data_IF_315432118443
#
_entry.id   IF_315432118443
#
_cell.length_a   1.000
_cell.length_b   1.000
_cell.length_c   1.000
_cell.angle_alpha   90.00
_cell.angle_beta   90.00
_cell.angle_gamma   90.00
#
_symmetry.space_group_name_H-M   'P 1'
#
loop_
_entity.id
_entity.type
_entity.pdbx_description
1 polymer ?
#
# COMPACT_ATOMS: atom_id res chain seq x y z
N UNK A 1 15.29 -18.12 -2.30
CA UNK A 1 15.64 -19.45 -3.12
C UNK A 1 14.47 -19.96 -3.27
N UNK A 2 13.51 -19.04 -4.58
CA UNK A 2 11.97 -20.21 -4.77
C UNK A 2 12.20 -21.17 -5.72
N UNK A 3 12.01 -22.19 -5.61
CA UNK A 3 11.57 -22.93 -6.07
C UNK A 3 10.65 -22.64 -7.56
N UNK A 4 11.56 -23.02 -8.93
CA UNK A 4 10.81 -22.77 -10.08
C UNK A 4 9.47 -23.41 -10.46
N UNK A 5 8.53 -22.95 -10.50
CA UNK A 5 6.91 -23.52 -11.11
C UNK A 5 7.43 -24.34 -12.32
N UNK A 6 8.26 -25.68 -12.47
CA UNK A 6 8.51 -26.46 -13.59
C UNK A 6 7.62 -27.76 -13.14
N UNK A 7 6.58 -27.42 -13.08
CA UNK A 7 5.87 -29.26 -13.02
C UNK A 7 4.33 -28.50 -12.78
N UNK A 8 3.46 -27.92 -13.94
CA UNK A 8 1.74 -28.26 -13.46
C UNK A 8 1.34 -28.64 -15.26
N UNK A 9 2.00 -29.19 -16.14
CA UNK A 9 1.17 -29.89 -17.22
C UNK A 9 1.16 -31.11 -17.65
N UNK A 10 1.31 -32.12 -15.93
CA UNK A 10 1.35 -33.22 -16.44
C UNK A 10 0.02 -33.85 -16.39
N UNK A 11 -0.31 -34.04 -17.33
CA UNK A 11 -1.68 -34.27 -17.80
C UNK A 11 -1.95 -35.25 -18.80
N UNK A 12 -1.90 -35.09 -19.96
CA UNK A 12 -1.82 -35.07 -21.49
C UNK A 12 -0.32 -35.64 -22.20
N UNK A 13 0.07 -36.43 -22.91
CA UNK A 13 1.12 -36.56 -23.85
C UNK A 13 0.99 -36.28 -25.10
N UNK A 14 1.55 -34.97 -25.79
CA UNK A 14 1.50 -34.24 -26.50
C UNK A 14 1.19 -35.34 -27.96
N UNK A 15 0.59 -35.10 -28.90
CA UNK A 15 0.28 -35.31 -30.20
C UNK A 15 1.78 -36.18 -30.75
N UNK A 16 2.75 -34.74 -30.73
CA UNK A 16 3.99 -35.87 -31.26
C UNK A 16 4.56 -37.29 -30.47
N UNK A 17 4.17 -36.93 -28.99
CA UNK A 17 5.16 -38.10 -28.65
C UNK A 17 4.38 -39.21 -28.60
N UNK A 18 3.12 -39.20 -28.77
CA UNK A 18 1.88 -40.28 -28.87
C UNK A 18 2.48 -41.00 -30.72
N UNK A 19 2.83 -39.89 -31.50
CA UNK A 19 3.00 -40.54 -32.88
C UNK A 19 5.09 -41.39 -32.91
N UNK A 20 5.66 -40.77 -31.47
CA UNK A 20 7.06 -41.12 -31.49
C UNK A 20 6.41 -42.68 -30.84
N UNK A 21 5.77 -42.58 -29.99
CA UNK A 21 5.58 -43.62 -29.41
C UNK A 21 4.75 -45.09 -30.26
N UNK A 22 4.39 -44.58 -31.07
CA UNK A 22 3.61 -45.00 -32.62
C UNK A 22 5.05 -46.22 -33.20
N UNK A 23 5.83 -45.06 -33.79
CA UNK A 23 6.70 -45.35 -34.75
C UNK A 23 8.06 -46.61 -33.79
N UNK A 24 7.61 -46.51 -32.58
CA UNK A 24 8.83 -47.12 -31.69
C UNK A 24 8.03 -48.53 -31.50
N UNK A 25 6.78 -48.30 -31.24
CA UNK A 25 6.10 -49.95 -31.50
C UNK A 25 5.86 -50.67 -33.06
N UNK A 26 5.63 -49.57 -33.80
CA UNK A 26 5.73 -50.12 -34.93
C UNK A 26 7.12 -50.85 -35.34
N UNK A 27 8.35 -50.33 -35.53
CA UNK A 27 9.76 -50.55 -35.60
C UNK A 27 9.99 -51.73 -34.56
N UNK A 28 9.76 -51.91 -33.47
CA UNK A 28 10.24 -52.97 -32.49
C UNK A 28 8.91 -54.37 -33.43
N UNK A 29 7.64 -54.09 -33.84
CA UNK A 29 7.28 -55.15 -34.19
C UNK A 29 7.48 -55.72 -35.79
N UNK A 30 7.64 -54.60 -36.54
CA UNK A 30 8.39 -55.03 -37.67
C UNK A 30 9.74 -55.95 -37.48
N UNK A 31 10.60 -55.27 -36.46
CA UNK A 31 12.14 -55.94 -36.23
C UNK A 31 11.49 -57.40 -35.74
N UNK A 32 10.86 -57.69 -34.85
CA UNK A 32 9.95 -58.82 -34.48
C UNK A 32 9.39 -60.03 -35.48
N UNK A 33 8.98 -59.11 -36.09
CA UNK A 33 8.76 -60.16 -37.68
C UNK A 33 9.64 -60.47 -38.48
N UNK A 34 10.41 -59.35 -38.73
CA UNK A 34 11.55 -60.17 -39.84
C UNK A 34 12.50 -60.98 -38.81
N UNK A 35 12.94 -61.41 -37.64
CA UNK A 35 13.50 -62.17 -36.70
C UNK A 35 12.66 -63.36 -37.15
N UNK A 36 11.76 -63.45 -36.98
CA UNK A 36 10.64 -64.64 -37.10
C UNK A 36 10.41 -65.09 -38.63
N UNK A 37 10.75 -64.26 -39.57
CA UNK A 37 10.75 -64.71 -40.95
C UNK A 37 11.94 -65.34 -41.34
N UNK A 38 13.41 -64.56 -40.72
CA UNK A 38 14.35 -65.36 -40.81
C UNK A 38 14.47 -66.21 -40.11
N UNK A 39 14.00 -66.70 -39.31
CA UNK A 39 14.30 -67.91 -38.32
C UNK A 39 13.82 -69.06 -39.34
N UNK A 40 12.20 -68.92 -39.42
CA UNK A 40 11.01 -69.69 -40.22
C UNK A 40 11.78 -70.36 -41.45
N UNK A 41 12.22 -69.13 -42.62
CA UNK A 41 12.40 -69.34 -43.65
C UNK A 41 14.41 -69.85 -43.37
N UNK A 42 15.19 -70.13 -42.68
CA UNK A 42 16.32 -70.34 -42.58
C UNK A 42 16.16 -72.13 -42.67
N UNK A 43 15.11 -72.19 -41.46
CA UNK A 43 15.16 -73.58 -40.84
C UNK A 43 13.93 -74.32 -42.01
N UNK A 44 13.04 -74.04 -42.74
CA UNK A 44 12.68 -74.35 -44.02
C UNK A 44 13.61 -75.22 -44.97
N UNK A 45 14.46 -73.73 -45.56
CA UNK A 45 15.69 -74.39 -45.97
C UNK A 45 16.83 -75.37 -45.63
N UNK A 46 17.19 -75.11 -44.44
CA UNK A 46 17.83 -75.99 -43.79
C UNK A 46 17.28 -77.57 -44.03
N UNK A 47 15.83 -77.72 -43.97
CA UNK A 47 15.42 -78.89 -43.93
C UNK A 47 14.90 -79.64 -45.72
N UNK A 48 15.00 -78.79 -46.08
CA UNK A 48 14.55 -78.73 -47.71
C UNK A 48 15.47 -78.82 -48.71
N UNK A 49 16.77 -77.67 -48.68
CA UNK A 49 17.58 -77.72 -49.55
C UNK A 49 18.79 -77.12 -49.06
N UNK A 50 19.26 -77.82 -48.18
CA UNK A 50 20.35 -77.36 -47.08
C UNK A 50 21.64 -76.65 -47.67
N UNK A 51 21.74 -77.06 -49.33
CA UNK A 51 22.91 -76.50 -49.95
C UNK A 51 22.62 -74.72 -49.87
N UNK A 52 21.48 -74.75 -50.28
CA UNK A 52 21.04 -73.18 -50.16
C UNK A 52 21.80 -72.20 -49.19
N UNK A 53 22.07 -73.09 -48.26
CA UNK A 53 21.94 -71.96 -46.24
C UNK A 53 23.78 -71.65 -46.83
N UNK A 54 23.78 -70.66 -47.94
CA UNK A 54 25.60 -70.03 -48.10
C UNK A 54 25.60 -69.04 -47.46
N UNK A 55 26.87 -68.74 -47.18
CA UNK A 55 27.33 -67.37 -46.95
C UNK A 55 26.27 -66.09 -47.55
N UNK A 56 26.25 -66.38 -48.89
CA UNK A 56 25.02 -65.28 -49.74
C UNK A 56 23.57 -64.79 -49.04
N UNK A 57 23.15 -66.06 -48.53
CA UNK A 57 21.87 -66.18 -48.05
C UNK A 57 21.91 -64.70 -46.69
N UNK A 58 22.82 -65.73 -45.47
CA UNK A 58 23.03 -64.41 -44.58
C UNK A 58 23.43 -63.15 -45.02
N UNK A 59 24.50 -62.87 -46.22
CA UNK A 59 24.90 -61.99 -46.75
C UNK A 59 23.91 -60.78 -46.77
N UNK A 60 22.68 -61.58 -47.65
CA UNK A 60 21.60 -60.82 -48.69
C UNK A 60 20.26 -60.48 -47.13
N UNK A 61 20.24 -61.30 -46.09
CA UNK A 61 19.71 -61.23 -45.03
C UNK A 61 20.38 -59.69 -43.98
N UNK A 62 21.42 -59.51 -44.12
CA UNK A 62 22.45 -58.64 -43.18
C UNK A 62 22.33 -57.61 -43.94
N UNK A 63 22.34 -57.42 -45.41
CA UNK A 63 21.54 -56.79 -45.93
C UNK A 63 20.59 -55.77 -45.91
N UNK A 64 19.51 -56.77 -45.70
CA UNK A 64 17.99 -55.65 -45.34
C UNK A 64 18.14 -55.44 -43.81
N UNK A 65 18.38 -56.28 -42.92
CA UNK A 65 18.67 -55.91 -41.66
C UNK A 65 19.46 -54.45 -41.36
N UNK A 66 20.38 -54.19 -42.06
CA UNK A 66 21.10 -52.77 -42.41
C UNK A 66 20.17 -51.95 -42.67
N UNK A 67 19.72 -52.11 -43.84
CA UNK A 67 18.89 -50.91 -44.77
C UNK A 67 17.78 -50.91 -43.52
N UNK A 68 17.26 -52.41 -42.69
CA UNK A 68 15.67 -51.84 -41.91
C UNK A 68 16.21 -50.87 -40.32
N UNK A 69 17.48 -51.14 -40.14
CA UNK A 69 17.63 -50.50 -38.51
C UNK A 69 18.22 -49.29 -39.28
N UNK A 70 19.04 -48.89 -40.43
CA UNK A 70 19.47 -47.82 -40.61
C UNK A 70 17.88 -46.75 -40.87
N UNK A 71 17.40 -47.13 -41.62
CA UNK A 71 15.80 -46.67 -41.42
C UNK A 71 14.74 -46.29 -40.68
N UNK A 72 14.88 -47.24 -39.42
CA UNK A 72 14.70 -47.30 -38.38
C UNK A 72 15.05 -45.97 -37.00
N UNK A 73 16.62 -45.69 -37.40
CA UNK A 73 17.30 -44.97 -36.63
C UNK A 73 16.88 -43.18 -36.85
N UNK A 74 16.77 -43.53 -38.01
CA UNK A 74 16.47 -42.16 -38.60
C UNK A 74 14.71 -41.79 -38.77
N UNK A 75 14.13 -42.58 -38.93
CA UNK A 75 13.11 -42.34 -38.17
C UNK A 75 12.67 -41.85 -36.90
N UNK A 76 13.48 -42.58 -35.44
CA UNK A 76 13.42 -42.70 -34.81
C UNK A 76 14.14 -40.87 -34.21
N UNK A 77 15.45 -40.94 -34.72
CA UNK A 77 15.51 -39.34 -34.85
C UNK A 77 15.20 -37.84 -34.99
N UNK A 78 14.31 -38.35 -36.38
CA UNK A 78 13.35 -37.35 -36.99
C UNK A 78 12.09 -36.93 -36.06
N UNK A 79 11.46 -38.29 -35.43
CA UNK A 79 10.73 -38.12 -34.63
C UNK A 79 10.94 -37.39 -32.93
N UNK A 80 12.57 -37.45 -32.83
CA UNK A 80 12.81 -37.17 -31.50
C UNK A 80 12.83 -35.61 -31.19
N UNK A 81 13.55 -35.57 -32.62
CA UNK A 81 13.81 -33.68 -33.07
C UNK A 81 12.23 -33.30 -32.75
N UNK A 82 11.26 -33.73 -33.04
CA UNK A 82 10.20 -33.18 -33.45
C UNK A 82 9.61 -33.11 -32.17
N UNK A 83 9.78 -34.29 -31.22
CA UNK A 83 9.34 -33.87 -30.14
C UNK A 83 9.88 -33.16 -29.16
N UNK A 84 11.38 -33.16 -29.24
CA UNK A 84 12.23 -31.77 -28.30
C UNK A 84 11.78 -30.47 -29.08
N UNK A 85 11.03 -30.31 -30.37
CA UNK A 85 11.12 -29.10 -30.93
C UNK A 85 10.01 -28.75 -30.34
N UNK A 86 8.69 -29.48 -29.91
CA UNK A 86 7.30 -29.80 -29.29
C UNK A 86 7.48 -28.70 -28.02
N UNK A 87 8.35 -29.55 -27.36
CA UNK A 87 8.36 -29.11 -26.10
C UNK A 87 8.94 -27.89 -26.14
N UNK A 88 10.12 -27.16 -26.60
CA UNK A 88 10.13 -26.56 -26.54
C UNK A 88 9.33 -25.01 -26.72
N UNK A 89 8.51 -25.46 -28.31
CA UNK A 89 7.45 -24.39 -28.45
C UNK A 89 6.71 -23.94 -27.10
N UNK A 90 6.31 -25.61 -26.40
CA UNK A 90 5.47 -25.08 -25.59
C UNK A 90 6.15 -24.74 -24.24
N UNK A 91 7.32 -24.84 -23.93
CA UNK A 91 8.05 -24.12 -22.84
C UNK A 91 8.52 -22.11 -22.89
N UNK A 92 8.41 -22.35 -24.66
CA UNK A 92 8.80 -20.84 -25.07
C UNK A 92 7.16 -19.94 -25.23
N UNK A 93 6.20 -20.74 -25.00
CA UNK A 93 5.09 -20.21 -24.38
C UNK A 93 4.73 -20.07 -23.29
N UNK A 94 4.96 -20.98 -22.56
CA UNK A 94 5.37 -20.71 -20.83
C UNK A 94 5.61 -19.68 -20.25
N UNK A 95 7.10 -19.94 -20.87
CA UNK A 95 7.93 -18.71 -20.12
C UNK A 95 7.28 -17.56 -20.58
N UNK A 96 6.90 -16.83 -22.05
CA UNK A 96 6.16 -16.08 -22.45
C UNK A 96 5.09 -15.55 -21.12
N UNK A 97 4.38 -16.77 -21.26
CA UNK A 97 2.77 -16.24 -19.70
C UNK A 97 3.51 -16.06 -18.81
N UNK A 98 4.55 -16.34 -18.27
CA UNK A 98 4.65 -15.79 -17.19
C UNK A 98 5.26 -14.72 -16.69
N UNK A 99 6.49 -14.69 -18.00
CA UNK A 99 6.78 -13.28 -18.15
C UNK A 99 5.83 -12.30 -18.40
N UNK A 100 4.68 -12.29 -19.32
CA UNK A 100 3.35 -11.05 -18.80
C UNK A 100 2.99 -10.76 -17.84
N UNK A 101 3.09 -12.22 -17.08
CA UNK A 101 2.05 -12.26 -15.78
C UNK A 101 2.95 -11.15 -14.50
N UNK A 102 3.89 -11.76 -14.72
CA UNK A 102 5.26 -10.75 -13.71
C UNK A 102 5.15 -9.24 -14.51
N UNK A 103 5.12 -9.22 -15.59
CA UNK A 103 4.89 -7.55 -16.66
C UNK A 103 3.86 -7.12 -15.83
N UNK A 104 2.71 -7.75 -15.78
CA UNK A 104 1.49 -7.14 -15.54
C UNK A 104 1.35 -7.23 -14.24
N UNK A 105 2.22 -7.85 -12.99
CA UNK A 105 1.70 -7.88 -11.60
C UNK A 105 2.62 -6.69 -11.49
N UNK A 106 3.36 -6.13 -11.82
CA UNK A 106 4.39 -4.82 -11.61
C UNK A 106 3.39 -3.54 -12.11
N UNK A 107 2.30 -3.76 -13.09
CA UNK A 107 1.42 -2.64 -13.11
C UNK A 107 0.08 -2.95 -12.21
N UNK A 108 -0.26 -4.49 -11.69
CA UNK A 108 -0.89 -4.07 -10.85
C UNK A 108 -0.96 -2.98 -9.47
N UNK A 109 0.30 -2.57 -9.13
CA UNK A 109 0.89 -2.21 -7.93
C UNK A 109 0.38 -0.59 -8.37
N UNK A 110 0.34 -0.34 -9.14
CA UNK A 110 0.09 1.07 -9.38
C UNK A 110 -2.01 1.28 -8.75
N UNK A 111 -1.86 1.84 -8.16
CA UNK A 111 -3.47 1.82 -7.00
C UNK A 111 -3.75 3.12 -7.22
N UNK A 112 -5.17 3.15 -7.83
CA UNK A 112 -5.96 4.23 -8.31
C UNK A 112 -7.34 4.28 -7.14
N UNK A 113 -7.06 5.10 -6.21
CA UNK A 113 -8.56 5.63 -4.98
C UNK A 113 -9.02 6.91 -5.00
N UNK A 114 -10.04 7.13 -4.69
CA UNK A 114 -10.72 8.07 -4.30
C UNK A 114 -10.47 8.86 -3.26
N UNK A 115 -9.69 10.19 -2.32
CA UNK A 115 -9.04 10.69 -0.93
C UNK A 115 -10.37 11.73 -0.95
N UNK A 116 -10.14 11.51 0.66
CA UNK A 116 -10.98 13.06 1.12
C UNK A 116 -9.78 13.64 1.79
N UNK A 117 -10.73 15.30 1.46
CA UNK A 117 -9.43 16.26 1.41
C UNK A 117 -10.24 16.89 2.66
N UNK A 118 -9.97 17.01 4.13
CA UNK A 118 -10.41 17.26 5.18
C UNK A 118 -11.17 19.08 4.59
N UNK A 119 -11.81 19.56 4.63
CA UNK A 119 -11.92 20.73 4.48
C UNK A 119 -12.20 21.34 2.69
N UNK A 120 -12.08 20.18 1.80
CA UNK A 120 -12.38 20.30 0.50
C UNK A 120 -13.56 20.79 0.14
N UNK A 121 -14.08 21.29 -1.11
CA UNK A 121 -15.27 21.88 -1.42
C UNK A 121 -16.19 20.28 -1.90
N UNK A 122 -17.43 20.14 -1.19
CA UNK A 122 -18.18 19.31 -1.46
C UNK A 122 -18.43 18.92 -2.61
N UNK A 123 -18.61 19.83 -3.86
CA UNK A 123 -18.23 19.44 -5.41
C UNK A 123 -17.13 19.38 -5.50
N UNK A 124 -16.20 18.67 -5.13
CA UNK A 124 -14.61 18.36 -5.89
C UNK A 124 -14.12 16.95 -5.06
N UNK A 125 -14.27 15.74 -6.04
CA UNK A 125 -13.91 14.77 -5.95
C UNK A 125 -12.22 15.13 -6.92
N UNK A 126 -11.41 14.56 -5.40
CA UNK A 126 -9.98 14.10 -6.09
C UNK A 126 -9.46 12.80 -5.67
N UNK A 127 -8.87 12.28 -6.80
CA UNK A 127 -8.18 10.76 -6.87
C UNK A 127 -6.92 10.84 -6.70
N UNK A 128 -6.37 9.57 -6.14
CA UNK A 128 -5.06 9.53 -5.54
C UNK A 128 -4.55 8.29 -6.87
N UNK A 129 -3.39 8.41 -7.50
CA UNK A 129 -2.70 7.42 -8.37
C UNK A 129 -1.07 7.69 -7.86
N UNK A 130 -1.59 6.29 -6.63
CA UNK A 130 -0.29 5.75 -6.20
C UNK A 130 0.51 4.49 -6.35
N UNK A 131 1.88 4.65 -7.05
CA UNK A 131 2.59 3.60 -7.10
C UNK A 131 2.68 3.06 -5.65
N UNK A 132 2.33 1.58 -5.75
CA UNK A 132 3.07 0.55 -4.42
C UNK A 132 4.36 -0.55 -4.69
N UNK A 133 4.47 -0.09 -6.32
CA UNK A 133 6.06 -0.92 -5.71
C UNK A 133 7.40 -0.66 -5.72
N UNK A 134 8.07 -0.92 -5.78
CA UNK A 134 9.65 -0.45 -5.01
C UNK A 134 10.41 -0.17 -6.47
N UNK A 135 9.60 -0.12 -7.90
CA UNK A 135 10.30 -0.05 -8.86
C UNK A 135 9.36 1.77 -9.47
N UNK A 136 10.27 2.60 -10.15
CA UNK A 136 9.64 3.96 -10.92
C UNK A 136 8.76 3.79 -11.61
N UNK A 137 7.86 4.61 -11.71
CA UNK A 137 6.76 4.99 -13.05
C UNK A 137 6.81 6.25 -13.26
N UNK A 138 6.73 6.40 -14.81
CA UNK A 138 7.13 7.46 -15.46
C UNK A 138 6.08 7.85 -16.57
N UNK A 139 5.81 8.90 -16.86
CA UNK A 139 4.73 10.03 -17.65
C UNK A 139 3.44 9.21 -17.06
N UNK A 140 3.11 9.55 -15.79
CA UNK A 140 1.78 9.07 -15.41
C UNK A 140 0.45 10.44 -16.33
N UNK A 141 0.22 10.12 -16.84
CA UNK A 141 -0.90 11.17 -17.46
C UNK A 141 -2.85 10.14 -17.50
N UNK A 142 -3.51 11.22 -17.37
CA UNK A 142 -4.72 10.72 -17.21
C UNK A 142 -5.36 11.76 -18.69
N UNK A 143 -5.55 10.96 -19.66
CA UNK A 143 -5.71 11.69 -21.62
C UNK A 143 -7.55 12.16 -20.84
N UNK A 144 -7.96 11.81 -20.45
CA UNK A 144 -9.41 12.38 -20.53
C UNK A 144 -9.71 11.71 -19.25
N UNK A 145 -11.20 11.98 -18.49
CA UNK A 145 -12.16 11.69 -17.59
C UNK A 145 -13.80 12.08 -17.85
N UNK A 146 -14.16 11.24 -17.77
CA UNK A 146 -15.93 11.20 -17.99
C UNK A 146 -16.87 11.65 -16.95
N UNK A 147 -16.95 12.42 -16.70
CA UNK A 147 -17.69 13.19 -15.23
C UNK A 147 -18.91 13.22 -15.87
N UNK A 148 -20.14 12.47 -14.58
CA UNK A 148 -21.52 12.74 -15.08
C UNK A 148 -22.00 14.38 -14.96
N UNK A 149 -22.91 14.23 -15.51
CA UNK A 149 -23.99 15.39 -15.28
C UNK A 149 -24.95 15.80 -14.18
N UNK A 150 -25.07 16.56 -13.38
CA UNK A 150 -26.00 16.36 -12.68
C UNK A 150 -27.64 17.19 -13.08
N UNK A 151 -27.54 17.00 -14.34
CA UNK A 151 -28.56 17.43 -14.71
C UNK A 151 -29.39 16.26 -15.49
N UNK A 152 -28.64 15.10 -16.04
CA UNK A 152 -28.81 13.56 -16.37
C UNK A 152 -28.71 14.24 -17.97
N UNK A 153 -28.03 14.94 -18.25
CA UNK A 153 -27.30 14.81 -19.28
C UNK A 153 -26.46 13.90 -19.24
N UNK A 154 -25.80 13.41 -21.26
CA UNK A 154 -24.94 12.61 -20.86
C UNK A 154 -23.50 13.26 -20.60
N UNK A 155 -22.41 12.31 -19.82
CA UNK A 155 -21.20 12.63 -19.01
C UNK A 155 -20.38 13.72 -19.88
N UNK A 156 -19.62 14.10 -19.27
CA UNK A 156 -19.09 15.57 -19.76
C UNK A 156 -17.40 15.19 -19.56
N UNK A 157 -17.09 15.21 -20.88
CA UNK A 157 -15.21 14.14 -21.17
C UNK A 157 -14.46 15.61 -20.86
N UNK A 158 -13.65 15.30 -19.52
CA UNK A 158 -13.12 16.82 -19.35
C UNK A 158 -11.11 15.76 -19.94
N UNK A 159 -10.51 16.94 -20.53
CA UNK A 159 -9.37 16.18 -21.04
C UNK A 159 -8.17 17.26 -20.49
N UNK A 160 -7.10 17.35 -20.21
CA UNK A 160 -6.28 17.97 -19.65
C UNK A 160 -5.97 19.68 -20.15
N UNK A 161 -6.34 19.60 -22.01
CA UNK A 161 -5.99 20.81 -22.54
C UNK A 161 -7.51 21.40 -22.18
N UNK A 162 -8.27 20.66 -21.94
CA UNK A 162 -9.72 21.72 -22.07
C UNK A 162 -9.98 22.50 -20.50
N UNK A 163 -9.55 21.76 -19.63
CA UNK A 163 -9.26 22.13 -18.12
C UNK A 163 -8.61 23.13 -18.01
N UNK A 164 -7.57 23.22 -18.67
CA UNK A 164 -6.83 24.55 -18.72
C UNK A 164 -7.27 25.91 -19.72
N UNK A 165 -7.43 25.76 -21.07
CA UNK A 165 -8.20 26.33 -21.94
C UNK A 165 -9.98 26.83 -21.55
N UNK A 166 -10.81 26.52 -20.77
CA UNK A 166 -12.05 26.47 -20.10
C UNK A 166 -11.41 27.43 -18.22
N UNK A 167 -10.72 27.86 -18.06
CA UNK A 167 -10.18 27.89 -16.92
C UNK A 167 -10.76 26.99 -15.81
N UNK A 168 -11.13 25.87 -15.57
CA UNK A 168 -11.48 25.48 -14.60
C UNK A 168 -11.15 25.63 -13.28
N UNK A 169 -11.19 26.15 -12.72
CA UNK A 169 -10.46 26.81 -11.59
C UNK A 169 -11.06 25.20 -10.37
N UNK A 170 -9.40 24.32 -9.81
CA UNK A 170 -9.38 23.32 -8.55
C UNK A 170 -9.89 22.49 -9.85
N UNK A 171 -10.47 22.15 -10.94
CA UNK A 171 -9.84 20.57 -11.79
C UNK A 171 -8.61 20.88 -12.42
N UNK A 172 -8.15 19.22 -11.88
CA UNK A 172 -6.37 19.29 -12.40
C UNK A 172 -6.78 17.73 -12.89
N UNK A 173 -5.94 17.39 -14.07
CA UNK A 173 -5.56 15.89 -15.03
C UNK A 173 -4.12 16.08 -14.91
N UNK A 174 -3.48 15.02 -14.66
CA UNK A 174 -1.85 14.77 -14.69
C UNK A 174 -1.39 14.64 -16.53
N UNK A 175 -0.54 15.24 -16.85
CA UNK A 175 -0.24 15.69 -18.05
C UNK A 175 1.32 14.77 -18.42
N UNK A 176 1.18 13.49 -18.06
CA UNK A 176 2.66 12.99 -17.67
C UNK A 176 3.63 13.59 -16.72
N UNK A 177 3.37 13.71 -15.60
CA UNK A 177 3.91 14.09 -14.69
C UNK A 177 4.51 12.57 -13.78
N UNK A 178 5.91 13.67 -13.53
CA UNK A 178 6.84 11.89 -12.47
C UNK A 178 5.57 12.21 -11.45
N UNK A 179 5.77 10.89 -10.87
CA UNK A 179 4.97 10.44 -9.22
C UNK A 179 5.90 11.47 -8.27
N UNK A 180 5.36 12.05 -7.54
CA UNK A 180 6.12 12.96 -6.82
C UNK A 180 6.25 11.83 -5.44
N UNK A 181 7.35 11.67 -5.11
CA UNK A 181 7.66 10.86 -3.90
C UNK A 181 7.33 10.97 -2.59
N UNK A 182 6.93 10.20 -1.46
CA UNK A 182 6.19 10.63 -0.75
C UNK A 182 7.16 9.43 0.57
N UNK A 183 7.35 9.77 1.70
CA UNK A 183 8.07 8.95 2.26
C UNK A 183 6.58 8.65 3.64
N UNK A 184 6.43 7.18 3.65
CA UNK A 184 5.15 6.54 5.07
C UNK A 184 6.94 6.58 5.85
N UNK A 185 5.92 6.94 7.11
CA UNK A 185 7.05 6.63 8.19
C UNK A 185 7.80 5.13 8.44
N UNK A 186 7.34 4.26 7.56
CA UNK A 186 7.88 2.67 7.65
C UNK A 186 8.72 2.63 6.27
N UNK A 187 9.75 2.96 6.24
CA UNK A 187 11.32 2.94 5.64
C UNK A 187 10.60 2.32 3.78
N UNK A 188 9.79 2.69 3.73
CA UNK A 188 9.66 2.63 2.16
C UNK A 188 9.24 4.26 1.41
N UNK A 189 9.88 4.77 0.53
CA UNK A 189 9.34 5.71 -0.57
C UNK A 189 8.45 5.35 -1.25
N UNK A 190 7.31 5.77 -1.17
CA UNK A 190 5.80 5.97 -1.95
C UNK A 190 5.84 6.42 -3.07
N UNK A 191 5.65 6.52 -4.44
CA UNK A 191 5.30 7.81 -5.19
C UNK A 191 3.77 7.70 -5.51
N UNK A 192 3.68 9.27 -5.91
CA UNK A 192 1.78 9.19 -6.07
C UNK A 192 1.47 10.53 -6.92
N UNK A 193 0.93 11.06 -7.73
CA UNK A 193 0.11 12.21 -8.23
C UNK A 193 -1.28 12.18 -7.76
N UNK A 194 -2.17 13.49 -8.50
CA UNK A 194 -3.13 13.51 -7.96
C UNK A 194 -4.28 13.83 -9.09
N UNK A 195 -5.49 13.94 -9.02
CA UNK A 195 -6.35 14.05 -10.06
C UNK A 195 -7.43 14.80 -9.30
N UNK A 196 -8.52 16.38 -9.76
CA UNK A 196 -9.61 16.69 -9.01
C UNK A 196 -10.54 17.39 -9.99
N UNK A 197 -11.61 16.56 -10.02
CA UNK A 197 -12.19 16.84 -10.71
C UNK A 197 -14.01 17.52 -10.16
N UNK A 198 -14.66 18.31 -10.78
CA UNK A 198 -15.75 19.12 -10.01
C UNK A 198 -16.84 18.02 -10.83
N UNK A 199 -17.33 17.13 -9.57
CA UNK A 199 -18.34 16.26 -9.43
C UNK A 199 -18.94 15.67 -7.78
N UNK A 200 -20.19 15.77 -8.22
CA UNK A 200 -20.55 15.22 -6.41
C UNK A 200 -21.09 13.69 -6.89
N UNK A 201 -21.07 13.07 -7.57
CA UNK A 201 -21.04 11.86 -8.08
C UNK A 201 -19.84 10.75 -8.36
N UNK A 202 -18.83 11.40 -7.76
CA UNK A 202 -17.59 10.40 -8.14
C UNK A 202 -17.57 9.21 -8.01
N UNK A 203 -18.52 8.45 -7.92
CA UNK A 203 -19.14 6.86 -8.13
C UNK A 203 -19.17 6.53 -9.55
N UNK A 204 -19.73 7.60 -10.61
CA UNK A 204 -20.30 7.16 -11.65
C UNK A 204 -18.84 8.10 -12.69
N UNK A 205 -17.79 8.64 -12.25
CA UNK A 205 -16.84 8.93 -12.99
C UNK A 205 -15.93 7.65 -13.51
N UNK A 206 -15.83 8.04 -15.04
CA UNK A 206 -14.64 7.04 -15.99
C UNK A 206 -13.59 7.75 -16.43
N UNK A 207 -12.46 6.75 -15.96
CA UNK A 207 -10.86 7.95 -16.39
C UNK A 207 -10.05 6.47 -16.93
N UNK A 208 -8.58 7.39 -17.36
CA UNK A 208 -7.91 6.38 -17.46
C UNK A 208 -6.55 6.37 -17.08
N UNK A 209 -5.52 5.99 -16.68
CA UNK A 209 -4.08 6.47 -16.16
C UNK A 209 -3.35 5.33 -17.34
N UNK A 210 -2.56 6.40 -18.18
CA UNK A 210 -1.61 5.98 -18.89
C UNK A 210 -0.10 6.22 -17.89
N UNK A 211 0.55 5.36 -18.35
CA UNK A 211 2.43 5.58 -17.50
C UNK A 211 3.30 4.20 -18.26
N UNK A 212 3.97 4.81 -17.80
CA UNK A 212 5.35 3.96 -17.79
C UNK A 212 5.90 3.35 -17.24
N UNK A 213 6.41 1.92 -17.31
CA UNK A 213 6.78 1.05 -15.88
C UNK A 213 8.20 1.34 -15.27
N UNK A 214 8.98 0.84 -14.95
CA UNK A 214 10.28 0.73 -14.50
C UNK A 214 10.86 -0.49 -15.44
N UNK A 215 10.42 -0.95 -16.07
CA UNK A 215 10.79 -1.54 -17.20
C UNK A 215 10.58 -1.53 -18.66
N UNK A 216 9.92 -0.09 -18.72
CA UNK A 216 9.90 1.33 -19.93
C UNK A 216 8.71 0.35 -20.87
N UNK A 217 7.70 -0.24 -19.97
CA UNK A 217 6.55 -0.68 -21.14
C UNK A 217 5.35 0.01 -20.63
N UNK A 218 4.47 0.31 -21.47
CA UNK A 218 3.69 0.88 -21.10
C UNK A 218 1.98 0.49 -20.77
N UNK A 219 1.84 0.99 -20.44
CA UNK A 219 0.37 0.52 -19.61
C UNK A 219 -1.04 1.72 -19.47
N UNK A 220 -2.23 0.85 -19.68
CA UNK A 220 -3.49 1.50 -19.66
C UNK A 220 -4.19 1.07 -17.84
N UNK A 221 -4.41 1.59 -17.67
CA UNK A 221 -5.34 1.38 -16.23
C UNK A 221 -6.59 2.21 -16.21
N UNK A 222 -7.75 1.44 -16.33
CA UNK A 222 -8.98 1.80 -16.31
C UNK A 222 -9.63 2.02 -14.88
N UNK A 223 -10.55 3.31 -14.29
CA UNK A 223 -10.90 3.48 -12.94
C UNK A 223 -11.80 2.56 -12.86
N UNK A 224 -12.17 1.58 -11.38
CA UNK A 224 -12.63 0.62 -11.62
C UNK A 224 -12.74 -0.85 -12.14
N UNK A 225 -11.01 -0.87 -12.38
CA UNK A 225 -10.72 -1.84 -12.67
C UNK A 225 -10.47 -2.19 -14.58
N UNK A 226 -9.61 -3.24 -14.82
CA UNK A 226 -9.10 -3.60 -16.21
C UNK A 226 -7.96 -2.90 -16.25
N UNK A 227 -6.63 -3.42 -16.99
CA UNK A 227 -4.99 -3.07 -17.36
C UNK A 227 -5.00 -3.62 -18.43
N UNK A 228 -4.73 -2.90 -19.48
CA UNK A 228 -4.29 -3.11 -20.59
C UNK A 228 -2.78 -2.69 -21.12
N UNK A 229 -2.18 -3.42 -21.86
CA UNK A 229 -0.72 -3.14 -22.75
C UNK A 229 -0.84 -2.06 -23.68
N UNK A 230 -0.17 -0.68 -23.53
CA UNK A 230 -0.07 -0.19 -24.69
C UNK A 230 0.74 -0.64 -25.46
N UNK A 231 0.41 -1.01 -26.94
CA UNK A 231 1.56 -1.33 -27.54
C UNK A 231 2.25 -0.19 -28.69
N UNK A 232 3.49 0.33 -28.43
CA UNK A 232 3.69 1.56 -29.24
C UNK A 232 5.11 1.24 -29.85
N UNK A 233 5.50 1.81 -30.98
CA UNK A 233 6.69 2.00 -31.99
C UNK A 233 7.67 3.06 -31.59
N UNK A 234 6.73 4.28 -30.85
CA UNK A 234 7.80 4.75 -29.76
C UNK A 234 8.61 4.55 -28.64
N UNK A 235 9.54 4.97 -28.20
CA UNK A 235 11.01 4.84 -27.35
C UNK A 235 10.59 5.72 -26.56
N UNK A 236 9.39 5.24 -25.42
CA UNK A 236 9.50 6.28 -24.29
C UNK A 236 10.59 7.24 -23.69
N UNK A 237 9.93 8.31 -23.49
CA UNK A 237 10.44 9.87 -22.98
C UNK A 237 10.55 10.05 -21.58
N UNK A 238 11.52 9.02 -21.01
CA UNK A 238 11.65 9.26 -20.09
C UNK A 238 12.02 10.84 -19.33
N UNK A 239 11.70 11.47 -19.13
CA UNK A 239 11.76 12.90 -18.41
C UNK A 239 12.16 13.00 -16.75
N UNK A 240 13.46 13.79 -16.73
CA UNK A 240 13.53 13.71 -15.00
C UNK A 240 12.39 14.83 -13.99
N UNK A 241 12.96 14.18 -12.97
CA UNK A 241 11.58 14.25 -12.28
C UNK A 241 11.26 15.85 -11.91
N UNK A 242 10.05 16.50 -11.99
CA UNK A 242 10.49 18.07 -11.89
C UNK A 242 10.37 18.33 -10.43
N UNK A 243 11.46 18.84 -9.43
CA UNK A 243 11.55 19.18 -7.88
C UNK A 243 10.53 19.95 -7.62
N UNK A 244 9.44 19.70 -8.26
CA UNK A 244 8.02 20.39 -7.15
C UNK A 244 7.73 19.90 -5.77
N UNK A 245 8.23 20.31 -4.77
CA UNK A 245 7.67 19.67 -3.27
C UNK A 245 6.56 21.21 -3.04
N UNK A 246 5.45 20.23 -2.70
CA UNK A 246 4.42 20.50 -1.58
C UNK A 246 5.05 21.08 -0.85
N UNK A 247 5.37 21.90 -0.30
CA UNK A 247 6.22 22.51 0.90
C UNK A 247 5.04 21.81 2.42
N UNK A 248 4.33 21.01 2.53
CA UNK A 248 3.69 20.64 3.68
C UNK A 248 4.11 18.49 3.80
N UNK A 249 4.93 18.54 4.83
CA UNK A 249 4.90 17.04 4.59
C UNK A 249 3.73 16.60 5.16
N UNK A 250 2.78 15.59 4.79
CA UNK A 250 1.79 14.80 4.90
C UNK A 250 1.94 13.28 5.76
N UNK A 251 2.45 13.49 7.28
CA UNK A 251 2.97 12.17 7.70
C UNK A 251 1.44 11.59 8.01
N UNK A 252 1.15 10.12 7.88
CA UNK A 252 0.41 9.36 8.56
C UNK A 252 -0.26 9.96 9.93
N UNK A 253 -1.24 10.05 10.26
CA UNK A 253 -1.70 10.58 11.71
C UNK A 253 -1.74 9.11 12.13
N UNK A 254 -0.70 8.89 12.82
CA UNK A 254 -1.16 7.53 13.96
C UNK A 254 -1.85 7.31 14.94
N UNK A 255 -2.70 6.61 16.03
CA UNK A 255 -3.74 6.06 16.38
C UNK A 255 -3.45 7.22 17.41
N UNK A 256 -2.41 7.04 18.37
CA UNK A 256 -2.10 8.12 19.17
C UNK A 256 -1.80 9.68 18.58
N UNK A 257 -1.58 9.60 17.70
CA UNK A 257 -1.39 10.87 16.74
C UNK A 257 -2.68 11.85 16.89
N UNK A 258 -3.67 10.86 16.64
CA UNK A 258 -5.29 11.15 15.97
C UNK A 258 -5.92 11.28 17.52
N UNK A 259 -5.59 10.72 18.80
CA UNK A 259 -5.96 11.13 19.79
C UNK A 259 -5.65 12.18 20.22
N UNK A 260 -4.03 12.27 20.49
CA UNK A 260 -3.61 14.27 20.59
C UNK A 260 -4.47 15.12 19.96
N UNK A 261 -4.77 15.00 18.67
CA UNK A 261 -5.09 15.82 17.73
C UNK A 261 -6.92 15.94 17.88
N UNK A 262 -7.46 14.65 18.81
CA UNK A 262 -8.90 15.02 19.27
C UNK A 262 -9.96 15.18 17.77
N UNK A 263 -11.04 15.37 18.16
CA UNK A 263 -12.31 15.87 17.34
C UNK A 263 -12.57 14.59 16.18
N UNK A 264 -12.52 15.08 15.16
CA UNK A 264 -12.81 14.39 13.36
C UNK A 264 -11.78 13.48 13.47
N UNK A 265 -10.11 13.78 14.06
CA UNK A 265 -9.17 13.01 14.00
C UNK A 265 -9.31 11.64 14.58
N UNK A 266 -9.88 12.07 16.38
CA UNK A 266 -10.26 10.85 16.94
C UNK A 266 -11.43 10.03 16.60
N UNK A 267 -12.69 10.32 15.81
CA UNK A 267 -14.01 10.07 16.10
C UNK A 267 -13.93 8.55 15.36
N UNK A 268 -12.73 7.77 14.74
CA UNK A 268 -13.19 6.08 14.29
C UNK A 268 -12.41 5.50 15.44
N UNK A 269 -11.61 5.99 16.29
CA UNK A 269 -10.91 5.33 17.55
C UNK A 269 -11.89 5.01 18.73
N UNK A 270 -11.96 3.84 19.39
CA UNK A 270 -12.73 3.60 20.37
C UNK A 270 -12.47 4.68 21.59
N UNK A 271 -13.40 5.18 21.97
CA UNK A 271 -13.40 5.93 23.30
C UNK A 271 -12.18 5.24 24.47
N UNK A 272 -11.71 6.57 25.20
CA UNK A 272 -10.63 5.91 25.98
C UNK A 272 -11.37 5.68 27.27
N UNK A 273 -10.58 4.67 27.75
CA UNK A 273 -11.63 3.46 28.77
C UNK A 273 -10.61 3.31 30.09
N UNK A 274 -9.47 3.82 30.42
CA UNK A 274 -8.28 4.03 31.13
C UNK A 274 -7.76 5.61 31.26
N UNK A 275 -6.99 5.29 32.84
CA UNK A 275 -6.68 6.71 33.06
C UNK A 275 -5.27 6.95 32.05
N UNK A 276 -4.90 5.92 31.97
CA UNK A 276 -3.52 5.95 31.27
C UNK A 276 -3.88 6.40 29.32
N UNK A 277 -4.59 6.33 29.55
CA UNK A 277 -5.52 6.52 27.72
C UNK A 277 -5.55 7.86 27.37
N UNK A 278 -6.42 8.39 28.55
CA UNK A 278 -6.22 9.78 29.21
C UNK A 278 -5.56 10.93 29.11
N UNK A 279 -4.10 9.98 29.65
CA UNK A 279 -2.64 10.37 29.77
C UNK A 279 -2.14 10.56 28.90
N UNK A 280 -2.55 9.91 27.78
CA UNK A 280 -1.02 9.25 26.49
C UNK A 280 -2.14 10.40 25.70
N UNK A 281 -2.97 11.21 25.54
CA UNK A 281 -3.67 11.50 24.42
C UNK A 281 -3.94 12.75 25.20
N UNK A 282 -4.18 13.47 25.90
CA UNK A 282 -3.60 14.80 26.64
C UNK A 282 -2.20 15.21 26.42
N UNK A 283 -0.80 14.07 26.90
CA UNK A 283 0.30 14.80 27.04
C UNK A 283 0.65 14.88 28.60
N UNK A 284 1.12 14.31 29.34
CA UNK A 284 2.02 14.82 30.40
C UNK A 284 2.30 16.46 30.92
N UNK A 285 3.07 16.95 30.23
CA UNK A 285 3.49 18.40 29.67
C UNK A 285 1.79 18.90 30.17
N UNK A 286 0.73 18.88 29.20
CA UNK A 286 -0.43 19.33 29.49
C UNK A 286 -1.02 19.35 30.83
N UNK A 287 -1.35 17.71 30.98
CA UNK A 287 -1.54 17.39 32.19
C UNK A 287 -0.87 18.11 33.75
N UNK A 288 0.11 18.32 33.73
CA UNK A 288 0.92 19.12 34.25
C UNK A 288 1.05 20.92 34.27
N UNK A 289 0.55 21.34 33.38
CA UNK A 289 1.30 22.58 33.06
C UNK A 289 -0.16 23.33 32.76
N UNK A 290 -1.59 22.82 32.74
CA UNK A 290 -2.67 22.87 31.83
C UNK A 290 -3.39 24.62 33.00
N UNK A 291 -3.84 25.36 32.27
CA UNK A 291 -4.44 26.56 33.12
C UNK A 291 -5.59 26.82 32.72
N UNK A 292 -6.84 27.09 33.63
CA UNK A 292 -8.09 27.75 32.98
C UNK A 292 -8.10 28.23 31.73
N UNK A 293 -8.80 28.18 30.80
CA UNK A 293 -8.58 29.21 29.91
C UNK A 293 -9.77 30.79 29.86
N UNK A 294 -8.83 31.80 30.02
CA UNK A 294 -9.77 32.83 30.34
C UNK A 294 -9.99 33.72 29.09
N UNK A 295 -10.78 34.73 29.17
CA UNK A 295 -10.84 35.49 27.58
C UNK A 295 -10.67 37.43 27.86
N UNK A 296 -10.18 37.41 28.97
CA UNK A 296 -10.26 39.15 28.94
C UNK A 296 -9.73 39.86 28.43
N UNK A 297 -10.25 39.91 27.28
CA UNK A 297 -9.62 40.47 26.12
C UNK A 297 -11.43 40.68 25.52
N UNK A 298 -11.67 41.93 25.48
CA UNK A 298 -12.59 42.33 24.33
C UNK A 298 -12.62 41.77 23.28
N UNK A 299 -14.28 41.32 23.10
CA UNK A 299 -14.67 40.78 21.72
C UNK A 299 -14.26 41.87 20.51
N UNK A 300 -13.50 41.27 19.05
CA UNK A 300 -13.79 42.21 18.06
C UNK A 300 -14.70 41.66 16.99
N UNK A 301 -15.35 42.87 17.68
CA UNK A 301 -16.80 42.48 16.47
C UNK A 301 -16.77 43.40 14.96
N UNK A 302 -16.92 43.01 14.31
CA UNK A 302 -16.91 43.71 12.68
C UNK A 302 -18.21 42.85 12.10
N UNK A 303 -18.48 44.04 10.88
CA UNK A 303 -19.91 43.31 9.87
C UNK A 303 -19.24 42.18 9.49
N UNK A 304 -20.18 41.76 9.44
CA UNK A 304 -20.49 40.15 8.46
C UNK A 304 -20.16 40.07 7.32
N UNK A 305 -19.25 39.23 6.08
CA UNK A 305 -19.04 39.74 5.65
C UNK A 305 -19.95 38.68 4.18
N UNK A 306 -20.27 37.55 5.43
CA UNK A 306 -21.24 36.67 4.27
C UNK A 306 -22.78 36.86 4.58
N UNK A 307 -23.32 37.66 6.08
CA UNK A 307 -24.47 37.89 5.93
C UNK A 307 -25.33 39.57 6.34
N UNK A 308 -26.16 39.98 5.11
CA UNK A 308 -26.32 41.23 5.22
C UNK A 308 -27.09 40.98 6.46
N UNK A 309 -26.88 42.28 7.35
CA UNK A 309 -27.20 43.06 8.43
C UNK A 309 -26.34 42.02 9.88
N UNK A 310 -25.77 41.22 9.34
CA UNK A 310 -24.74 40.11 10.51
C UNK A 310 -23.94 41.06 11.08
N UNK A 311 -23.30 40.41 12.03
CA UNK A 311 -21.97 40.61 12.80
C UNK A 311 -21.22 39.29 13.19
N UNK A 312 -19.81 39.78 12.65
CA UNK A 312 -19.15 38.18 13.57
C UNK A 312 -18.32 38.79 14.64
N UNK A 313 -18.91 37.90 15.59
CA UNK A 313 -17.47 38.28 16.80
C UNK A 313 -16.87 36.87 16.72
N UNK A 314 -15.69 37.86 17.17
CA UNK A 314 -14.00 36.89 16.97
C UNK A 314 -13.94 37.32 18.93
N UNK A 315 -14.31 36.34 19.50
CA UNK A 315 -13.62 35.88 21.06
C UNK A 315 -12.45 35.33 21.00
N UNK A 316 -11.08 36.30 21.64
CA UNK A 316 -10.58 35.51 22.10
C UNK A 316 -9.84 34.67 23.26
N UNK A 317 -9.00 33.75 23.33
CA UNK A 317 -8.92 33.33 24.91
C UNK A 317 -7.70 32.80 24.87
N UNK A 318 -6.88 32.77 26.22
CA UNK A 318 -5.64 31.90 26.81
C UNK A 318 -5.59 30.99 27.69
N UNK A 319 -5.12 29.86 28.32
CA UNK A 319 -3.99 29.76 27.00
C UNK A 319 -4.53 28.89 25.78
N UNK A 320 -4.15 28.63 24.73
CA UNK A 320 -4.63 28.16 24.10
C UNK A 320 -5.20 26.57 24.39
N UNK A 321 -6.20 25.64 23.52
CA UNK A 321 -6.62 24.81 24.67
C UNK A 321 -6.22 23.68 24.43
N UNK A 322 -6.02 22.30 24.29
CA UNK A 322 -6.15 21.01 24.11
C UNK A 322 -7.23 20.44 23.19
N UNK A 323 -7.60 19.58 22.13
CA UNK A 323 -8.36 19.15 21.28
C UNK A 323 -9.65 18.64 21.98
N UNK A 324 -9.51 18.08 23.19
CA UNK A 324 -10.42 17.23 23.69
C UNK A 324 -11.26 18.67 24.52
N UNK A 325 -10.81 19.89 24.76
CA UNK A 325 -11.44 20.65 25.48
C UNK A 325 -12.49 21.41 24.45
N UNK A 326 -11.65 22.09 23.72
CA UNK A 326 -11.84 22.09 21.87
C UNK A 326 -13.57 21.49 21.73
N UNK A 327 -13.29 20.05 21.17
CA UNK A 327 -14.64 19.22 21.29
C UNK A 327 -15.89 19.52 22.42
N UNK A 328 -15.63 20.09 23.48
CA UNK A 328 -16.76 20.73 24.66
C UNK A 328 -16.75 22.16 24.25
N UNK A 329 -16.34 22.99 23.90
CA UNK A 329 -16.74 24.43 23.55
C UNK A 329 -17.74 24.01 22.36
N UNK A 330 -17.51 23.41 21.29
CA UNK A 330 -17.45 22.92 19.78
C UNK A 330 -18.94 22.41 20.08
N UNK A 331 -19.24 21.68 21.03
CA UNK A 331 -20.20 21.24 21.31
C UNK A 331 -21.20 21.58 22.14
N UNK A 332 -20.72 22.61 23.08
CA UNK A 332 -21.83 23.45 23.62
C UNK A 332 -22.51 24.79 22.85
N UNK A 333 -21.15 25.23 22.04
CA UNK A 333 -21.60 26.83 20.40
C UNK A 333 -22.89 25.90 19.91
N UNK A 334 -23.00 24.63 19.55
CA UNK A 334 -24.07 24.55 18.74
C UNK A 334 -25.59 24.02 19.95
N UNK A 335 -25.22 23.76 20.94
CA UNK A 335 -25.98 23.44 21.58
C UNK A 335 -26.54 24.80 21.92
N UNK A 336 -26.07 26.11 21.99
CA UNK A 336 -26.69 27.75 22.11
C UNK A 336 -27.31 27.87 20.65
N UNK A 337 -27.12 27.33 19.45
CA UNK A 337 -27.62 27.53 18.59
C UNK A 337 -26.54 27.60 17.19
N UNK A 338 -25.35 28.15 17.67
CA UNK A 338 -24.17 28.26 16.80
C UNK A 338 -24.15 27.28 15.26
N UNK A 339 -24.48 27.51 14.64
CA UNK A 339 -24.40 26.09 13.21
C UNK A 339 -23.02 26.57 12.64
N UNK A 340 -22.70 27.28 12.50
CA UNK A 340 -21.01 27.35 12.34
C UNK A 340 -20.26 28.60 12.93
N UNK A 341 -18.97 27.78 13.10
CA UNK A 341 -17.89 28.97 13.96
C UNK A 341 -16.64 28.38 13.58
N UNK A 342 -16.07 29.39 13.52
CA UNK A 342 -14.41 29.50 12.73
C UNK A 342 -13.60 29.26 14.66
N UNK A 343 -12.65 28.61 14.61
CA UNK A 343 -11.61 28.67 15.71
C UNK A 343 -10.33 28.95 14.90
N UNK A 344 -9.83 29.44 15.78
CA UNK A 344 -8.16 29.65 15.42
C UNK A 344 -7.16 29.85 16.61
N UNK A 345 -5.72 29.31 16.61
CA UNK A 345 -4.73 29.00 17.22
C UNK A 345 -3.68 29.71 16.79
N UNK A 346 -2.73 30.28 17.61
CA UNK A 346 -1.44 30.65 17.31
C UNK A 346 -0.84 30.85 18.78
N UNK A 347 0.16 29.86 18.85
CA UNK A 347 0.95 30.07 19.92
C UNK A 347 0.27 29.83 21.26
N UNK A 348 0.63 30.60 22.58
CA UNK A 348 -0.68 30.68 23.53
C UNK A 348 -2.00 31.43 23.59
N UNK A 349 -2.10 32.25 21.96
CA UNK A 349 -3.22 32.74 21.69
C UNK A 349 -4.62 31.88 21.08
N UNK A 350 -6.04 31.53 20.97
CA UNK A 350 -6.68 31.26 20.50
C UNK A 350 -7.86 31.92 20.47
N UNK A 351 -8.94 31.90 19.30
CA UNK A 351 -9.90 32.56 19.21
C UNK A 351 -10.96 31.70 18.25
N UNK A 352 -12.52 32.08 19.03
CA UNK A 352 -13.20 31.44 18.15
C UNK A 352 -14.15 32.65 17.74
N UNK A 353 -14.52 32.57 16.43
CA UNK A 353 -15.62 33.35 15.60
C UNK A 353 -16.87 32.69 15.32
N UNK A 354 -17.68 33.50 15.71
CA UNK A 354 -19.45 33.16 15.25
C UNK A 354 -19.87 34.21 14.23
N UNK A 355 -21.00 34.18 13.99
CA UNK A 355 -21.83 34.70 13.00
C UNK A 355 -23.35 34.76 13.67
N UNK A 356 -23.36 36.45 13.87
CA UNK A 356 -24.93 36.48 14.30
C UNK A 356 -25.83 37.96 13.94
N UNK A 357 -26.83 38.20 14.35
CA UNK A 357 -27.38 39.34 14.03
C UNK A 357 -27.11 40.29 14.81
N UNK A 358 -26.90 41.64 14.07
CA UNK A 358 -26.58 42.55 15.10
C UNK A 358 -27.00 42.34 16.46
N UNK A 359 -28.67 42.27 16.29
CA UNK A 359 -29.81 42.24 17.58
C UNK A 359 -29.25 41.11 18.49
N UNK A 360 -28.48 40.26 18.26
CA UNK A 360 -28.12 39.11 19.11
C UNK A 360 -26.80 39.25 19.52
N UNK A 361 -25.88 39.99 19.41
CA UNK A 361 -25.01 40.04 19.52
C UNK A 361 -24.28 40.07 20.88
N UNK A 362 -24.69 40.96 21.97
CA UNK A 362 -24.50 40.84 23.08
C UNK A 362 -25.17 39.72 23.80
N UNK A 363 -25.94 38.86 23.61
CA UNK A 363 -26.62 37.17 23.63
C UNK A 363 -25.90 36.53 23.47
N UNK A 364 -25.04 36.68 22.17
CA UNK A 364 -24.16 35.46 21.95
C UNK A 364 -22.73 35.69 22.30
N UNK A 365 -22.48 36.86 22.70
CA UNK A 365 -21.26 36.68 23.25
C UNK A 365 -21.16 36.45 24.76
N UNK A 366 -22.55 36.33 25.17
CA UNK A 366 -22.64 35.92 27.01
C UNK A 366 -22.78 34.11 26.57
N UNK A 367 -23.57 33.49 25.55
CA UNK A 367 -23.51 32.29 24.96
C UNK A 367 -21.93 32.20 24.98
N UNK A 368 -20.75 32.70 24.42
CA UNK A 368 -19.50 32.56 24.11
C UNK A 368 -19.00 32.30 25.10
N UNK A 369 -18.95 32.78 26.23
CA UNK A 369 -18.09 32.81 27.84
C UNK A 369 -18.85 31.55 28.27
N UNK A 370 -19.96 31.06 28.58
CA UNK A 370 -20.46 30.32 28.98
C UNK A 370 -19.92 28.37 28.44
N UNK A 371 -19.62 29.09 27.14
CA UNK A 371 -19.47 27.75 26.48
C UNK A 371 -17.86 27.74 26.57
N UNK A 372 -16.96 28.33 26.64
CA UNK A 372 -15.50 28.60 27.26
C UNK A 372 -15.75 27.59 29.14
N UNK A 373 -16.06 28.26 29.64
CA UNK A 373 -16.57 28.05 31.37
C UNK A 373 -17.06 26.47 31.39
N UNK A 374 -18.14 26.14 30.68
CA UNK A 374 -18.57 24.94 30.30
C UNK A 374 -17.37 23.79 30.20
N UNK A 375 -16.95 24.15 29.09
CA UNK A 375 -15.68 23.16 28.42
C UNK A 375 -14.41 23.44 29.54
N UNK A 376 -13.98 24.67 30.25
CA UNK A 376 -13.26 24.53 30.97
C UNK A 376 -13.39 23.16 32.56
N UNK A 377 -15.47 23.57 32.98
CA UNK A 377 -15.17 22.65 33.86
C UNK A 377 -15.07 20.89 33.62
N UNK A 378 -15.92 20.66 32.17
CA UNK A 378 -16.05 19.28 31.71
C UNK A 378 -14.30 18.83 31.34
N UNK A 379 -13.71 19.69 30.69
CA UNK A 379 -12.11 19.11 30.58
C UNK A 379 -10.98 18.82 32.09
N UNK A 380 -11.49 19.51 32.90
CA UNK A 380 -11.00 19.74 34.47
C UNK A 380 -11.47 18.41 35.12
N UNK A 381 -12.91 18.00 35.48
CA UNK A 381 -13.21 17.12 35.74
C UNK A 381 -13.19 15.64 34.78
N UNK A 382 -12.75 15.73 33.86
CA UNK A 382 -12.81 14.06 33.12
C UNK A 382 -11.46 14.16 32.64
N UNK A 383 -10.88 14.47 31.46
CA UNK A 383 -10.02 14.29 30.88
C UNK A 383 -8.33 14.70 32.10
N UNK A 384 -8.16 16.03 32.14
CA UNK A 384 -7.34 15.70 33.25
C UNK A 384 -7.19 15.22 34.36
N UNK A 385 -8.70 15.22 35.25
CA UNK A 385 -8.43 14.48 36.41
C UNK A 385 -8.07 13.01 36.58
N UNK A 386 -8.32 12.39 34.80
CA UNK A 386 -8.11 10.69 34.53
C UNK A 386 -6.10 10.86 34.62
N UNK A 387 -5.89 11.97 33.97
CA UNK A 387 -4.42 11.98 33.12
C UNK A 387 -3.40 12.43 34.15
N UNK A 388 -4.18 13.29 35.44
CA UNK A 388 -3.20 13.06 36.80
C UNK A 388 -3.13 12.27 37.45
N UNK A 389 -4.51 11.46 37.61
CA UNK A 389 -4.17 10.58 38.41
C UNK A 389 -3.37 9.54 38.10
N UNK A 390 -3.38 8.93 36.29
CA UNK A 390 -2.53 8.05 35.78
C UNK A 390 -0.91 8.55 35.87
N UNK A 391 -0.83 9.88 35.97
CA UNK A 391 0.55 10.63 36.92
C UNK A 391 1.00 9.87 37.70
N UNK A 392 0.22 10.06 38.94
CA UNK A 392 0.57 9.56 40.21
C UNK A 392 0.88 8.50 40.32
N UNK A 393 -0.29 7.63 39.76
CA UNK A 393 0.23 6.04 39.83
C UNK A 393 1.23 5.38 39.04
N UNK A 394 2.09 6.35 38.07
CA UNK A 394 3.23 5.85 37.22
C UNK A 394 4.47 6.54 38.39
N UNK A 395 4.40 7.57 38.79
CA UNK A 395 5.18 7.76 40.02
C UNK A 395 5.33 6.73 41.06
N UNK A 396 3.89 6.79 41.34
CA UNK A 396 4.23 5.53 43.09
C UNK A 396 4.75 3.93 41.99
N UNK A 397 4.66 3.76 41.06
CA UNK A 397 5.29 2.61 40.31
C UNK A 397 6.88 2.76 40.62
N UNK A 398 7.36 3.58 40.00
CA UNK A 398 8.76 3.83 39.76
C UNK A 398 9.23 3.86 41.50
N UNK A 399 8.65 4.42 42.38
CA UNK A 399 9.26 4.31 43.64
C UNK A 399 9.51 3.12 44.39
N UNK A 400 7.94 2.11 43.74
CA UNK A 400 7.98 1.19 44.29
C UNK A 400 9.10 0.54 43.40
N UNK A 401 9.47 0.03 42.38
CA UNK A 401 10.30 -0.54 41.10
C UNK A 401 11.97 -0.24 41.48
N UNK A 402 12.09 1.22 42.31
CA UNK A 402 13.30 1.64 42.79
C UNK A 402 13.27 1.13 44.00
N UNK A 403 12.97 1.14 44.71
CA UNK A 403 12.83 0.67 46.10
C UNK A 403 12.81 -0.77 46.25
N UNK A 404 12.62 -1.63 45.39
CA UNK A 404 12.67 -3.06 44.90
C UNK A 404 14.17 -3.23 44.99
N UNK A 405 15.03 -2.57 44.02
CA UNK A 405 15.91 -2.64 43.05
C UNK A 405 16.91 -2.34 44.34
N UNK A 406 16.21 -1.42 45.40
CA UNK A 406 17.44 -1.22 46.68
C UNK A 406 17.72 -2.42 47.20
N UNK A 407 16.63 -2.94 47.52
CA UNK A 407 16.22 -4.03 48.82
C UNK A 407 17.30 -5.33 48.05
N UNK A 408 17.11 -5.50 46.51
CA UNK A 408 18.14 -6.63 45.92
C UNK A 408 19.25 -6.33 45.93
N UNK A 409 19.74 -5.21 46.05
CA UNK A 409 20.99 -4.88 46.26
C UNK A 409 21.89 -4.64 47.52
N UNK A 410 21.04 -4.64 47.95
CA UNK A 410 21.33 -4.70 49.48
C UNK A 410 21.10 -6.13 50.04
N UNK A 411 20.72 -6.88 49.73
CA UNK A 411 20.66 -8.49 49.94
C UNK A 411 22.10 -9.10 49.61
N UNK A 412 22.29 -8.78 48.10
CA UNK A 412 23.29 -8.92 47.18
C UNK A 412 24.64 -8.60 48.37
N UNK A 413 24.44 -7.69 48.59
CA UNK A 413 26.09 -7.08 49.33
C UNK A 413 26.03 -7.28 51.13
N UNK A 414 24.96 -7.83 51.54
CA UNK A 414 24.78 -8.75 53.00
C UNK A 414 25.19 -9.94 52.63
N UNK A 415 25.16 -10.98 51.71
CA UNK A 415 25.30 -12.30 51.58
C UNK A 415 26.64 -12.45 51.24
N UNK A 416 27.97 -11.22 51.31
CA UNK A 416 29.27 -11.97 51.45
C UNK A 416 29.83 -12.80 52.56
N UNK A 417 29.67 -14.07 52.16
CA UNK A 417 30.70 -15.09 53.00
C UNK A 417 31.88 -14.49 53.80
N UNK A 418 32.33 -14.74 54.80
CA UNK A 418 33.82 -14.24 55.29
C UNK A 418 34.90 -14.45 54.95
N UNK A 419 36.00 -13.97 54.36
CA UNK A 419 37.40 -14.11 53.90
C UNK A 419 37.36 -14.95 55.26
N UNK A 420 38.46 -16.01 54.81
CA UNK A 420 38.78 -17.48 56.34
C UNK A 420 40.00 -16.44 56.25
N UNK A 421 40.79 -16.63 57.96
CA UNK A 421 42.12 -16.48 58.33
C UNK A 421 42.86 -16.79 57.94
N UNK A 422 44.34 -15.48 57.39
CA UNK A 422 45.61 -15.97 56.72
C UNK A 422 46.38 -16.36 57.79
N UNK A 423 46.50 -18.07 57.88
CA UNK A 423 47.62 -17.83 58.47
C UNK A 423 48.66 -18.30 57.69
N UNK A 424 49.75 -17.66 58.17
CA UNK A 424 50.98 -17.16 58.15
C UNK A 424 51.81 -18.32 58.24
N UNK A 425 52.26 -18.90 57.04
CA UNK A 425 53.51 -20.17 56.41
C UNK A 425 54.80 -18.79 55.45
N UNK A 426 55.98 -18.49 56.04
CA UNK A 426 57.00 -18.84 55.35
C UNK A 426 57.79 -17.86 54.14
N UNK A 427 58.16 -17.13 54.70
CA UNK A 427 58.92 -15.94 54.29
C UNK A 427 60.84 -16.86 53.99
N UNK A 428 61.04 -17.45 53.10
CA UNK A 428 62.40 -18.03 52.48
C UNK A 428 63.40 -16.77 52.18
N UNK A 429 64.71 -17.21 52.30
CA UNK A 429 65.73 -16.14 52.56
C UNK A 429 66.46 -15.35 51.30
N UNK A 430 67.21 -14.04 51.35
CA UNK A 430 67.70 -13.78 50.90
C UNK A 430 68.15 -12.88 49.67
N UNK A 431 68.40 -11.64 50.56
CA UNK A 431 69.42 -10.80 50.41
C UNK A 431 69.44 -9.33 51.45
#
# INVERSE_FOLDING_TARGET
>A
MGDAPAAQHAGHPLPEERRLRHVLNGSLAVGALFMAAFVTLTLIKAVRSPNDVTSNWFAAWGTWAGGFATAAAFLIAAFSIAVASAHARVDRHVAATIRADDEMAQARLLAIYKVDIPGAFQGLATFRIENRSQHFVFDVRVPFADTPSDTGAPPVRRTPDKVESEGLLHEYLPRGETLTPYMQSTSHEGWFTEMTLHTRQWQHVSFVVEYTDGSGLRWRQHFGGGIERVLTDQAPRVKPADRFQSGYQITPITDDKARRLGGSFAAHLPPLESDEDFLEAIGPTVAKTWRRATHDHAPDIRPSSTRAGGVRIEMPYKPAAPPWWDEHLKRRLREHGFGDFVMRSVGEHASVAVECSEDTAAASISAIHDAIEFANDQFEATELAAAQRAMEQRAADQGTAQNRRTQINDIALGQRPGAPPNAGIGGVPGQ
#
